data_IF_250981660744
#
_entry.id   IF_250981660744
#
_cell.length_a   1.000
_cell.length_b   1.000
_cell.length_c   1.000
_cell.angle_alpha   90.00
_cell.angle_beta   90.00
_cell.angle_gamma   90.00
#
_symmetry.space_group_name_H-M   'P 1'
#
loop_
_entity.id
_entity.type
_entity.pdbx_description
1 polymer ?
#
# COMPACT_ATOMS: atom_id res chain seq x y z
N UNK A 1 -15.83 -3.41 -9.90
CA UNK A 1 -16.57 -4.33 -9.28
C UNK A 1 -17.04 -5.36 -9.97
N UNK A 2 -17.07 -6.94 -9.86
CA UNK A 2 -17.58 -7.77 -9.83
C UNK A 2 -19.29 -7.72 -9.70
N UNK A 3 -19.82 -7.42 -11.24
CA UNK A 3 -21.44 -7.27 -11.27
C UNK A 3 -21.71 -5.86 -11.45
N UNK A 4 -20.82 -5.10 -11.56
CA UNK A 4 -21.70 -3.85 -11.57
C UNK A 4 -22.17 -3.33 -12.53
N UNK A 5 -22.01 -4.06 -14.02
CA UNK A 5 -22.82 -4.44 -15.04
C UNK A 5 -24.19 -4.82 -14.71
N UNK A 6 -24.67 -5.20 -13.66
CA UNK A 6 -25.94 -6.60 -13.76
C UNK A 6 -26.66 -5.22 -12.91
N UNK A 7 -25.95 -4.48 -12.38
CA UNK A 7 -26.89 -3.50 -11.11
C UNK A 7 -27.14 -2.52 -11.80
N UNK A 8 -26.48 -2.09 -12.85
CA UNK A 8 -25.69 -1.22 -13.78
C UNK A 8 -27.84 -0.13 -13.94
N UNK A 9 -29.00 -0.92 -14.50
CA UNK A 9 -30.17 -0.43 -14.57
C UNK A 9 -30.88 -0.21 -13.50
N UNK A 10 -30.49 -0.77 -12.31
CA UNK A 10 -31.21 -0.28 -11.14
C UNK A 10 -30.66 1.09 -10.34
N UNK A 11 -28.96 1.02 -10.25
CA UNK A 11 -28.25 2.04 -10.27
C UNK A 11 -28.78 3.44 -10.90
N UNK A 12 -29.11 3.24 -12.33
CA UNK A 12 -29.39 4.39 -13.09
C UNK A 12 -31.08 4.87 -12.78
N UNK A 13 -31.58 4.02 -11.85
CA UNK A 13 -32.95 4.20 -12.11
C UNK A 13 -33.77 4.83 -10.70
N UNK A 14 -32.76 4.38 -9.34
CA UNK A 14 -32.59 5.23 -8.63
C UNK A 14 -31.65 6.56 -8.28
N UNK A 15 -30.36 6.67 -8.90
CA UNK A 15 -29.54 7.39 -8.55
C UNK A 15 -29.22 8.42 -10.09
N UNK A 16 -29.73 8.53 -10.64
CA UNK A 16 -30.25 9.07 -12.07
C UNK A 16 -29.72 8.61 -13.14
N UNK A 17 -29.62 8.60 -14.40
CA UNK A 17 -29.40 8.31 -16.15
C UNK A 17 -28.20 8.55 -16.32
N UNK A 18 -27.35 8.23 -17.38
CA UNK A 18 -26.28 8.53 -18.18
C UNK A 18 -25.14 8.66 -17.35
N UNK A 19 -25.16 7.28 -16.38
CA UNK A 19 -24.12 7.02 -15.04
C UNK A 19 -23.44 8.19 -14.15
N UNK A 20 -24.85 8.74 -13.95
CA UNK A 20 -24.78 9.79 -12.91
C UNK A 20 -24.51 9.39 -11.15
N UNK A 21 -25.32 8.06 -11.41
CA UNK A 21 -25.07 7.15 -10.42
C UNK A 21 -23.31 7.02 -9.92
N UNK A 22 -22.52 6.91 -10.80
CA UNK A 22 -21.10 7.04 -10.13
C UNK A 22 -20.25 8.10 -9.57
N UNK A 23 -21.04 9.63 -9.70
CA UNK A 23 -20.97 10.58 -9.20
C UNK A 23 -21.39 10.08 -7.57
N UNK A 24 -22.77 10.08 -7.61
CA UNK A 24 -23.25 9.91 -6.39
C UNK A 24 -22.46 9.15 -5.36
N UNK A 25 -22.22 7.69 -5.95
CA UNK A 25 -21.33 6.89 -4.76
C UNK A 25 -20.33 7.34 -4.84
N UNK A 26 -19.42 8.50 -5.44
CA UNK A 26 -18.03 8.58 -5.26
C UNK A 26 -18.08 10.16 -4.36
N UNK A 27 -19.31 10.55 -4.39
CA UNK A 27 -19.56 11.65 -3.23
C UNK A 27 -20.52 11.07 -2.04
N UNK A 28 -20.95 9.91 -1.78
CA UNK A 28 -21.22 9.28 -0.36
C UNK A 28 -20.03 9.15 0.06
N UNK A 29 -19.34 8.13 -0.82
CA UNK A 29 -18.28 7.46 0.28
C UNK A 29 -16.89 8.61 -0.12
N UNK A 30 -16.77 9.47 -0.19
CA UNK A 30 -15.69 11.22 -0.13
C UNK A 30 -16.79 11.23 1.56
N UNK A 31 -17.52 11.57 1.57
CA UNK A 31 -18.87 12.14 2.76
C UNK A 31 -18.10 11.26 4.10
N UNK A 32 -18.28 9.77 3.64
CA UNK A 32 -18.09 8.87 4.62
C UNK A 32 -16.42 9.01 4.72
N UNK A 33 -15.26 8.98 4.23
CA UNK A 33 -14.35 9.35 4.40
C UNK A 33 -14.32 10.74 5.61
N UNK A 34 -14.86 11.48 5.71
CA UNK A 34 -14.63 12.94 6.16
C UNK A 34 -14.80 12.56 7.78
N UNK A 35 -15.71 11.47 7.81
CA UNK A 35 -16.14 11.16 9.36
C UNK A 35 -14.64 10.18 9.52
N UNK A 36 -14.05 9.34 8.89
CA UNK A 36 -13.74 8.28 9.61
C UNK A 36 -11.95 8.64 9.97
N UNK A 37 -11.14 7.74 10.08
CA UNK A 37 -10.10 8.06 11.11
C UNK A 37 -8.83 8.30 9.73
N UNK A 38 -8.04 9.05 10.03
CA UNK A 38 -6.99 9.37 9.31
C UNK A 38 -5.87 8.46 8.86
N UNK A 39 -6.24 7.47 8.87
CA UNK A 39 -5.33 6.20 8.59
C UNK A 39 -4.16 6.41 8.01
N UNK A 40 -3.79 7.27 6.86
CA UNK A 40 -3.06 7.66 5.95
C UNK A 40 -2.03 8.03 6.58
N UNK A 41 -1.97 8.53 8.30
CA UNK A 41 -0.70 8.96 8.69
C UNK A 41 -0.07 8.25 9.62
N UNK A 42 -0.28 6.95 9.61
CA UNK A 42 0.17 5.89 10.51
C UNK A 42 0.72 4.81 9.56
N UNK A 43 0.94 4.98 7.91
CA UNK A 43 1.47 3.77 7.22
C UNK A 43 3.11 3.84 7.33
N UNK A 44 3.51 2.94 7.45
CA UNK A 44 4.94 2.95 6.61
C UNK A 44 5.47 3.85 5.43
N UNK A 45 6.27 4.49 5.73
CA UNK A 45 6.88 5.36 4.40
C UNK A 45 7.47 4.56 3.03
N UNK A 46 7.25 5.16 2.26
CA UNK A 46 7.90 4.92 1.11
C UNK A 46 9.27 4.74 0.93
N UNK A 47 10.27 3.83 0.60
CA UNK A 47 11.20 4.40 -0.08
C UNK A 47 11.74 5.36 -1.26
N UNK A 48 12.51 6.21 -1.18
CA UNK A 48 12.47 6.75 -2.56
C UNK A 48 12.93 6.17 -3.63
N UNK A 49 13.93 5.57 -3.78
CA UNK A 49 14.43 4.52 -4.61
C UNK A 49 13.89 2.82 -4.76
N UNK A 50 13.40 2.21 -5.64
CA UNK A 50 13.47 0.91 -5.61
C UNK A 50 14.38 -0.11 -5.04
N UNK A 51 15.64 0.20 -5.52
CA UNK A 51 16.66 -0.18 -4.71
C UNK A 51 16.21 -0.10 -3.25
N UNK A 52 16.28 0.68 -2.41
CA UNK A 52 15.88 0.78 -1.04
C UNK A 52 14.84 0.08 -0.55
N UNK A 53 13.74 0.22 -1.49
CA UNK A 53 12.87 -1.13 -1.06
C UNK A 53 12.90 -2.46 -1.16
N UNK A 54 13.92 -2.91 -2.50
CA UNK A 54 13.82 -4.05 -2.33
C UNK A 54 15.16 -5.23 -1.48
N UNK A 55 15.89 -4.19 -0.73
CA UNK A 55 16.59 -4.53 0.49
C UNK A 55 16.31 -4.01 1.86
N UNK A 56 15.07 -3.14 1.86
CA UNK A 56 13.84 -3.27 2.90
C UNK A 56 12.98 -4.53 3.21
N UNK A 57 13.47 -5.81 3.14
CA UNK A 57 12.80 -6.91 2.86
C UNK A 57 12.30 -7.15 4.44
N UNK A 58 11.16 -7.19 4.54
CA UNK A 58 10.29 -7.56 5.77
C UNK A 58 9.12 -6.42 6.47
N UNK A 59 9.74 -5.42 5.70
CA UNK A 59 8.47 -4.28 5.52
C UNK A 59 7.67 -4.32 4.32
N UNK A 60 8.73 -4.53 3.02
CA UNK A 60 7.60 -4.07 2.04
C UNK A 60 7.90 -5.67 1.59
N UNK A 61 7.09 -6.30 0.54
CA UNK A 61 6.88 -7.28 -0.57
C UNK A 61 6.70 -6.87 -1.77
N UNK A 62 7.08 -7.62 -2.93
CA UNK A 62 6.01 -7.26 -3.91
C UNK A 62 4.92 -7.59 -4.33
N UNK A 63 3.91 -6.58 -4.91
CA UNK A 63 2.63 -6.72 -4.87
C UNK A 63 2.33 -7.90 -6.31
N UNK A 64 1.04 -8.49 -6.24
CA UNK A 64 0.99 -9.64 -6.88
C UNK A 64 0.54 -9.44 -8.32
N UNK A 65 0.16 -7.96 -8.61
CA UNK A 65 -0.53 -7.43 -10.24
C UNK A 65 0.49 -6.77 -10.31
N UNK A 66 1.58 -6.19 -9.88
CA UNK A 66 2.12 -4.97 -10.09
C UNK A 66 3.46 -5.45 -9.82
N UNK A 67 4.33 -6.32 -10.74
CA UNK A 67 5.75 -6.49 -10.23
C UNK A 67 6.38 -6.96 -11.21
N UNK A 68 7.58 -7.30 -11.19
CA UNK A 68 8.26 -7.24 -12.56
C UNK A 68 8.52 -8.30 -13.34
N UNK A 69 8.16 -9.61 -13.04
CA UNK A 69 7.22 -10.69 -13.78
C UNK A 69 6.19 -10.30 -14.90
N UNK A 70 5.10 -10.53 -13.63
CA UNK A 70 3.14 -10.44 -14.85
C UNK A 70 3.54 -8.75 -15.16
N UNK A 71 3.80 -8.08 -14.39
CA UNK A 71 3.64 -6.62 -15.07
C UNK A 71 2.42 -5.81 -15.64
N UNK A 72 1.00 -6.74 -14.67
CA UNK A 72 0.07 -6.47 -15.05
C UNK A 72 -0.61 -4.82 -14.41
N UNK A 73 0.30 -3.54 -14.31
CA UNK A 73 0.20 -2.36 -13.36
C UNK A 73 -1.19 -1.52 -14.17
N UNK A 74 -1.37 -1.70 -15.18
CA UNK A 74 -2.41 -0.73 -15.85
C UNK A 74 -3.41 -0.49 -15.52
N UNK A 75 -4.13 -1.71 -14.79
CA UNK A 75 -5.37 -1.11 -13.84
C UNK A 75 -5.22 -0.38 -13.02
N UNK A 76 -4.63 -0.75 -12.00
CA UNK A 76 -4.22 0.38 -11.26
C UNK A 76 -3.36 1.45 -10.81
N UNK A 77 -1.85 1.10 -11.97
CA UNK A 77 -0.63 1.68 -11.35
C UNK A 77 0.06 1.67 -13.01
N UNK A 78 -0.77 2.31 -13.84
CA UNK A 78 -0.61 3.03 -15.02
C UNK A 78 0.96 3.60 -15.21
N UNK A 79 1.64 3.19 -15.87
CA UNK A 79 3.02 3.82 -15.85
C UNK A 79 4.14 3.21 -15.01
N UNK A 80 3.64 2.60 -14.01
CA UNK A 80 4.13 1.87 -12.78
C UNK A 80 5.20 0.86 -13.20
N UNK A 81 6.47 0.44 -13.35
CA UNK A 81 7.30 -0.28 -13.88
C UNK A 81 7.17 -1.67 -12.57
N UNK A 82 7.03 -0.91 -11.28
CA UNK A 82 7.14 -2.13 -10.21
C UNK A 82 6.57 -1.55 -9.21
N UNK A 83 5.81 -2.35 -8.60
CA UNK A 83 5.12 -1.94 -6.79
C UNK A 83 5.47 -2.51 -5.99
N UNK A 84 5.24 -1.95 -4.61
CA UNK A 84 5.75 -3.19 -3.27
C UNK A 84 4.67 -3.10 -2.40
N UNK A 85 3.97 -3.78 -1.94
CA UNK A 85 3.45 -3.53 -0.50
C UNK A 85 4.08 -3.52 0.64
N UNK A 86 3.31 -3.17 1.67
CA UNK A 86 4.29 -3.37 3.09
C UNK A 86 3.63 -4.79 3.42
N UNK A 87 4.38 -5.56 4.15
CA UNK A 87 4.33 -7.09 4.57
C UNK A 87 3.66 -7.05 5.60
N UNK A 88 3.14 -5.85 6.62
CA UNK A 88 2.88 -5.82 8.06
C UNK A 88 1.71 -5.17 7.57
N UNK A 89 0.65 -5.15 8.34
CA UNK A 89 0.03 -4.23 8.61
C UNK A 89 0.23 -2.67 9.83
N UNK A 90 -0.22 -1.17 9.70
CA UNK A 90 0.06 -0.44 10.35
C UNK A 90 -1.06 -0.52 11.93
N UNK A 91 -0.60 -0.07 12.97
CA UNK A 91 -0.97 -0.08 14.57
C UNK A 91 -2.60 0.12 13.63
N UNK A 92 -2.96 0.63 12.74
CA UNK A 92 -4.84 1.33 12.60
C UNK A 92 -4.75 -0.42 11.97
N UNK A 93 -4.21 -1.32 10.92
CA UNK A 93 -4.13 -2.00 10.63
C UNK A 93 -4.75 -1.57 8.96
N UNK A 94 -4.09 -0.57 8.67
CA UNK A 94 -3.79 -0.44 7.09
C UNK A 94 -2.76 -0.75 6.16
N UNK A 95 -2.73 -0.69 5.45
CA UNK A 95 -1.29 -0.61 4.48
C UNK A 95 -0.81 0.62 3.36
N UNK A 96 0.51 0.41 3.02
CA UNK A 96 0.68 0.73 1.91
C UNK A 96 1.35 0.60 0.46
N UNK A 97 0.77 0.94 -0.54
CA UNK A 97 1.30 0.16 -1.61
C UNK A 97 2.23 1.91 -2.22
N UNK A 98 3.32 1.52 -2.90
CA UNK A 98 5.16 2.28 -2.99
C UNK A 98 4.76 1.73 -4.40
N UNK A 99 4.86 2.45 -5.67
CA UNK A 99 5.22 2.18 -6.79
C UNK A 99 6.12 3.50 -7.78
N UNK A 100 7.09 2.65 -8.29
CA UNK A 100 7.95 3.26 -8.61
C UNK A 100 8.17 3.27 -10.44
N UNK A 101 8.68 4.14 -10.98
CA UNK A 101 8.84 4.51 -12.20
C UNK A 101 9.81 3.77 -13.11
N UNK A 102 10.18 3.52 -14.63
CA UNK A 102 11.32 3.23 -15.10
C UNK A 102 12.60 3.76 -14.50
N UNK A 103 12.69 4.26 -13.96
CA UNK A 103 14.09 5.70 -13.30
C UNK A 103 14.13 4.73 -12.12
N UNK A 104 13.17 3.88 -11.56
CA UNK A 104 13.30 3.41 -10.35
C UNK A 104 12.77 4.56 -8.97
N UNK A 105 12.46 5.41 -9.55
CA UNK A 105 11.80 6.91 -8.21
C UNK A 105 10.46 6.29 -7.69
N UNK A 106 10.12 6.89 -7.30
CA UNK A 106 8.77 6.73 -6.09
C UNK A 106 7.75 7.74 -7.18
N UNK A 107 6.35 6.75 -7.36
CA UNK A 107 5.79 7.88 -7.84
C UNK A 107 4.88 8.11 -6.64
N UNK A 108 4.40 9.88 -6.92
CA UNK A 108 3.82 10.15 -5.86
C UNK A 108 2.23 10.85 -6.47
N UNK A 109 1.05 11.06 -5.90
CA UNK A 109 -0.55 10.62 -6.36
C UNK A 109 -0.25 12.56 -6.67
N UNK A 110 0.89 13.12 -6.13
CA UNK A 110 0.62 14.57 -6.84
C UNK A 110 0.78 14.93 -7.95
N UNK A 111 1.41 13.65 -8.69
CA UNK A 111 2.40 13.93 -9.98
C UNK A 111 1.20 12.94 -11.04
N UNK A 112 0.52 11.65 -10.14
CA UNK A 112 -0.56 10.97 -11.21
C UNK A 112 -0.91 9.90 -10.42
N UNK A 113 -2.54 9.91 -10.62
CA UNK A 113 -3.79 9.33 -9.97
C UNK A 113 -3.06 7.55 -9.98
N UNK A 114 -2.10 7.26 -10.79
CA UNK A 114 -1.60 5.60 -10.71
C UNK A 114 -0.82 5.24 -10.02
N UNK A 115 -0.47 6.70 -9.10
CA UNK A 115 1.18 6.43 -8.13
C UNK A 115 0.38 5.21 -7.11
N UNK A 116 1.43 4.63 -6.12
CA UNK A 116 0.90 3.70 -4.96
C UNK A 116 0.54 4.40 -4.03
N UNK A 117 -0.51 4.39 -3.07
CA UNK A 117 -1.50 5.14 -1.99
C UNK A 117 -1.88 3.98 -1.31
N UNK A 118 -2.01 4.59 -0.02
CA UNK A 118 -2.11 3.93 1.32
C UNK A 118 -3.67 3.35 1.23
N UNK A 119 -4.09 2.05 1.52
CA UNK A 119 -4.99 1.16 1.80
C UNK A 119 -5.64 1.23 2.93
N UNK A 120 -6.70 1.55 3.09
CA UNK A 120 -7.45 1.42 4.77
C UNK A 120 -7.15 0.14 5.94
N UNK A 121 -7.46 -1.15 4.98
CA UNK A 121 -7.13 -2.08 5.40
C UNK A 121 -6.26 -2.91 4.46
N UNK A 122 -5.48 -3.75 5.60
CA UNK A 122 -4.26 -4.65 5.13
C UNK A 122 -5.04 -5.78 4.13
N UNK A 123 -4.44 -6.11 3.09
CA UNK A 123 -5.24 -7.13 1.88
C UNK A 123 -5.08 -8.88 3.04
N UNK A 124 -4.04 -9.02 3.77
CA UNK A 124 -4.25 -10.08 4.51
C UNK A 124 -4.79 -10.01 6.07
N UNK A 125 -5.63 -8.77 6.31
CA UNK A 125 -6.33 -8.76 7.49
C UNK A 125 -4.97 -8.25 8.96
N UNK A 126 -5.86 -8.28 9.99
CA UNK A 126 -5.39 -7.91 11.15
C UNK A 126 -5.95 -8.66 12.26
N UNK A 127 -5.35 -9.24 12.97
CA UNK A 127 -6.02 -10.00 14.23
C UNK A 127 -6.71 -8.60 15.22
N UNK A 128 -8.01 -9.05 15.64
CA UNK A 128 -8.88 -9.82 15.33
C UNK A 128 -9.27 -9.75 14.23
N UNK A 129 -9.77 -10.73 13.25
CA UNK A 129 -10.73 -10.70 11.92
C UNK A 129 -11.88 -10.49 11.85
N UNK A 130 -12.62 -10.62 12.86
CA UNK A 130 -13.82 -10.24 13.35
C UNK A 130 -14.20 -8.92 13.44
N UNK A 131 -13.48 -8.01 13.28
CA UNK A 131 -13.74 -6.81 13.30
C UNK A 131 -13.84 -6.02 12.00
N UNK A 132 -14.88 -4.54 12.20
CA UNK A 132 -14.72 -3.95 11.12
C UNK A 132 -13.00 -3.50 10.72
N UNK A 133 -13.39 -3.47 9.31
CA UNK A 133 -12.17 -3.07 8.82
C UNK A 133 -10.85 -4.20 8.99
N UNK A 134 -11.02 -5.24 9.71
CA UNK A 134 -10.00 -6.13 9.75
C UNK A 134 -10.41 -7.74 9.63
N UNK A 135 -11.21 -7.76 8.27
CA UNK A 135 -11.49 -8.82 7.60
C UNK A 135 -10.58 -8.79 6.00
N UNK A 136 -10.04 -9.48 5.78
CA UNK A 136 -8.64 -9.47 4.50
C UNK A 136 -9.65 -8.82 3.79
N UNK A 137 -8.98 -8.90 2.18
CA UNK A 137 -9.07 -8.73 0.64
C UNK A 137 -10.75 -8.23 0.54
N UNK A 138 -11.82 -8.34 1.64
CA UNK A 138 -13.13 -7.90 1.41
C UNK A 138 -13.21 -6.69 1.96
N UNK A 139 -12.10 -6.34 3.00
CA UNK A 139 -12.02 -4.82 3.43
C UNK A 139 -11.43 -3.69 2.63
N UNK A 140 -10.31 -4.21 2.26
CA UNK A 140 -9.62 -3.33 1.51
C UNK A 140 -10.69 -3.04 -0.18
N UNK A 141 -11.12 -4.14 -0.60
CA UNK A 141 -11.52 -4.10 -1.88
C UNK A 141 -12.88 -3.01 -1.72
N UNK A 142 -13.69 -3.06 -0.71
CA UNK A 142 -14.82 -2.32 -0.33
C UNK A 142 -14.14 -0.50 -0.22
N UNK A 143 -13.17 -0.64 0.65
CA UNK A 143 -13.13 0.84 1.53
C UNK A 143 -11.90 1.40 0.30
N UNK A 144 -11.04 0.65 -0.38
CA UNK A 144 -10.22 1.19 -1.40
C UNK A 144 -10.06 0.99 -2.95
N UNK A 145 -10.15 -0.22 -3.05
CA UNK A 145 -10.32 -0.83 -4.71
C UNK A 145 -11.78 -0.12 -5.60
N UNK A 146 -13.30 -0.27 -4.25
CA UNK A 146 -14.44 -0.58 -5.07
C UNK A 146 -14.02 1.30 -5.49
N UNK A 147 -14.21 2.18 -4.39
CA UNK A 147 -14.31 3.63 -5.09
C UNK A 147 -13.17 4.23 -5.67
N UNK A 148 -12.33 3.45 -6.31
CA UNK A 148 -11.16 3.91 -7.04
C UNK A 148 -11.88 3.43 -8.51
N UNK A 149 -12.75 2.57 -8.77
CA UNK A 149 -13.52 2.22 -9.89
C UNK A 149 -14.26 3.46 -10.43
N UNK A 150 -15.58 3.57 -9.15
CA UNK A 150 -16.79 4.89 -9.34
C UNK A 150 -16.15 6.13 -9.59
N UNK A 151 -14.98 6.90 -9.04
CA UNK A 151 -14.33 7.81 -8.63
C UNK A 151 -13.27 8.24 -9.64
N UNK A 152 -12.62 6.86 -10.59
CA UNK A 152 -11.58 7.08 -11.13
C UNK A 152 -12.34 6.48 -12.61
N UNK A 153 -12.19 5.27 -12.55
CA UNK A 153 -11.48 4.47 -13.61
C UNK A 153 -13.15 4.17 -14.63
N UNK A 154 -14.56 4.63 -13.57
CA UNK A 154 -15.76 4.70 -14.61
C UNK A 154 -15.95 6.01 -15.09
N UNK A 155 -15.33 6.90 -14.93
CA UNK A 155 -15.42 8.59 -15.20
C UNK A 155 -14.92 8.83 -16.14
N UNK A 156 -15.91 9.70 -16.83
CA UNK A 156 -15.56 9.81 -19.11
C UNK A 156 -14.40 10.74 -19.10
N UNK A 157 -14.01 11.23 -17.99
CA UNK A 157 -12.58 11.89 -17.81
C UNK A 157 -10.95 11.05 -17.16
N UNK A 158 -11.99 9.89 -16.67
CA UNK A 158 -10.57 9.32 -15.84
C UNK A 158 -9.74 10.12 -14.88
N UNK A 159 -8.61 10.10 -14.94
CA UNK A 159 -7.63 10.76 -14.22
C UNK A 159 -7.96 11.69 -13.93
N UNK A 160 -8.35 12.97 -14.65
CA UNK A 160 -8.96 14.33 -15.14
C UNK A 160 -10.18 14.89 -14.64
N UNK A 161 -10.53 13.87 -14.13
CA UNK A 161 -12.11 13.82 -13.54
C UNK A 161 -12.14 14.19 -11.81
N UNK A 162 -13.37 15.54 -11.45
CA UNK A 162 -13.29 15.78 -10.42
C UNK A 162 -13.25 14.91 -9.08
N UNK A 163 -14.14 13.97 -9.29
CA UNK A 163 -14.80 13.04 -8.58
C UNK A 163 -13.20 12.31 -8.15
N UNK A 164 -12.15 11.97 -9.30
CA UNK A 164 -10.79 11.17 -8.69
C UNK A 164 -10.30 12.02 -8.17
N UNK A 165 -9.98 13.51 -8.17
CA UNK A 165 -9.09 14.26 -7.14
C UNK A 165 -9.77 13.67 -5.99
N UNK A 166 -11.01 14.19 -5.39
CA UNK A 166 -11.91 13.38 -4.57
C UNK A 166 -11.48 12.31 -3.28
N UNK A 167 -11.19 11.22 -4.61
CA UNK A 167 -10.58 9.87 -4.00
C UNK A 167 -9.05 9.98 -3.59
N UNK A 168 -8.25 10.86 -4.53
CA UNK A 168 -6.54 11.05 -3.90
C UNK A 168 -6.42 11.66 -3.16
N UNK A 169 -7.39 12.70 -2.90
CA UNK A 169 -7.21 13.54 -0.59
C UNK A 169 -7.60 12.56 -0.43
N UNK A 170 -8.65 11.68 -0.05
CA UNK A 170 -8.19 10.90 1.02
C UNK A 170 -7.08 9.49 1.03
N UNK A 171 -7.10 8.99 -0.02
CA UNK A 171 -5.63 8.24 -0.43
C UNK A 171 -4.24 8.79 -1.16
N UNK A 172 -4.23 9.99 -0.32
CA UNK A 172 -2.65 10.88 -0.99
C UNK A 172 -1.47 9.48 -0.69
N UNK A 173 -0.66 9.42 -1.00
CA UNK A 173 0.81 8.35 -1.31
C UNK A 173 1.49 9.55 0.25
N UNK A 174 2.16 8.67 0.49
CA UNK A 174 3.14 9.35 1.86
C UNK A 174 4.48 9.81 0.97
N UNK A 175 4.96 10.85 1.18
CA UNK A 175 6.12 11.48 0.50
C UNK A 175 7.80 10.32 1.14
N UNK A 176 8.67 10.51 0.70
CA UNK A 176 9.37 9.37 1.45
C UNK A 176 10.39 9.83 1.97
N UNK A 177 10.52 11.44 2.33
CA UNK A 177 11.08 12.61 3.13
C UNK A 177 11.36 12.15 4.89
N UNK A 178 10.69 10.71 5.15
CA UNK A 178 10.62 10.46 6.52
C UNK A 178 11.20 9.14 6.45
N UNK A 179 11.15 8.39 5.47
CA UNK A 179 11.73 7.02 5.10
C UNK A 179 13.06 6.75 5.78
N UNK A 180 13.10 5.83 6.78
CA UNK A 180 14.62 5.55 7.24
C UNK A 180 14.88 4.22 7.17
N UNK A 181 16.14 4.17 6.40
CA UNK A 181 16.37 2.93 6.05
C UNK A 181 16.41 1.45 7.05
N UNK A 182 16.21 0.68 6.95
CA UNK A 182 16.77 -0.32 7.93
C UNK A 182 18.21 -0.65 7.84
N UNK A 183 18.84 -0.88 9.14
CA UNK A 183 20.06 -1.42 9.80
C UNK A 183 20.33 -2.94 9.56
N UNK A 184 21.15 -3.32 8.59
CA UNK A 184 21.71 -4.37 7.97
C UNK A 184 22.78 -4.98 8.14
N UNK A 185 22.90 -5.85 9.46
CA UNK A 185 24.03 -6.62 9.70
C UNK A 185 24.17 -7.82 8.74
N UNK A 186 25.34 -8.33 8.95
CA UNK A 186 25.70 -9.27 7.99
C UNK A 186 26.35 -10.82 8.88
N UNK A 187 26.52 -11.86 8.47
CA UNK A 187 27.43 -13.02 8.44
C UNK A 187 28.44 -12.98 7.67
N UNK A 188 29.88 -13.57 7.15
CA UNK A 188 30.26 -14.06 6.24
C UNK A 188 31.35 -14.58 6.84
N UNK A 189 32.09 -15.87 6.06
CA UNK A 189 32.88 -16.37 6.15
C UNK A 189 32.62 -17.51 7.64
N UNK A 190 34.18 -17.54 8.07
CA UNK A 190 34.34 -18.39 9.30
C UNK A 190 35.31 -17.23 10.05
N UNK A 191 34.78 -16.82 11.68
CA UNK A 191 33.43 -16.14 11.60
C UNK A 191 33.31 -14.76 12.01
N UNK A 192 33.28 -13.92 10.46
CA UNK A 192 33.05 -12.45 10.87
C UNK A 192 31.73 -12.06 10.73
N UNK A 193 31.77 -11.25 11.45
CA UNK A 193 30.11 -10.03 11.27
C UNK A 193 30.20 -8.65 11.12
N UNK A 194 29.70 -8.26 10.62
CA UNK A 194 28.90 -7.10 10.92
C UNK A 194 27.81 -6.88 11.62
N UNK A 195 27.89 -5.71 12.36
CA UNK A 195 26.83 -5.47 13.29
C UNK A 195 26.06 -4.56 12.57
N UNK A 196 24.36 -4.36 13.09
CA UNK A 196 23.69 -2.85 12.68
C UNK A 196 24.41 -1.82 12.59
N UNK A 197 25.40 -1.13 13.81
CA UNK A 197 25.75 0.02 13.90
C UNK A 197 27.26 -0.46 13.02
N UNK A 198 27.27 -0.95 11.88
CA UNK A 198 28.85 -1.05 11.10
C UNK A 198 29.92 -1.39 11.44
N UNK A 199 30.04 -1.51 12.83
CA UNK A 199 31.24 -2.67 13.50
C UNK A 199 31.41 -4.02 13.45
N UNK A 200 32.61 -3.80 12.77
CA UNK A 200 33.17 -5.50 12.20
C UNK A 200 33.62 -6.43 13.10
N UNK A 201 33.63 -7.43 13.12
CA UNK A 201 33.81 -8.37 14.45
C UNK A 201 34.48 -9.81 13.98
N UNK A 202 35.15 -10.33 14.83
CA UNK A 202 35.42 -11.58 14.34
C UNK A 202 35.91 -12.33 15.87
N UNK A 203 34.76 -13.57 15.27
CA UNK A 203 34.48 -14.51 17.06
C UNK A 203 35.17 -16.09 16.95
N UNK A 204 35.60 -16.73 16.90
CA UNK A 204 35.99 -18.55 16.64
C UNK A 204 35.40 -18.51 17.92
N UNK A 205 34.30 -18.93 17.95
CA UNK A 205 33.33 -19.44 19.59
C UNK A 205 33.06 -20.70 18.70
N UNK A 206 33.17 -22.15 20.02
CA UNK A 206 32.27 -23.24 19.71
C UNK A 206 31.17 -23.01 20.78
N UNK A 207 29.60 -23.53 19.82
CA UNK A 207 28.52 -23.88 20.85
C UNK A 207 27.08 -22.60 20.00
N UNK A 208 26.17 -22.73 20.26
CA UNK A 208 25.16 -22.29 20.04
C UNK A 208 24.95 -20.67 20.39
N UNK A 209 24.77 -19.69 19.28
CA UNK A 209 24.68 -18.07 19.63
C UNK A 209 23.68 -17.68 18.64
N UNK A 210 23.07 -16.55 19.95
CA UNK A 210 21.61 -15.94 18.74
C UNK A 210 22.33 -14.40 18.91
N UNK A 211 22.39 -14.39 17.47
CA UNK A 211 22.64 -13.40 16.24
C UNK A 211 21.37 -12.00 16.61
N UNK A 212 20.26 -12.81 17.06
CA UNK A 212 19.86 -11.22 16.68
C UNK A 212 18.49 -11.77 17.80
N UNK A 213 18.26 -10.56 18.76
CA UNK A 213 17.30 -11.00 19.55
C UNK A 213 16.36 -9.79 19.64
N UNK A 214 15.24 -9.87 19.62
CA UNK A 214 14.08 -8.73 19.90
C UNK A 214 13.40 -8.78 20.84
N UNK A 215 14.02 -7.61 22.25
CA UNK A 215 13.77 -7.63 23.50
C UNK A 215 11.98 -6.44 23.70
N UNK A 216 11.29 -6.85 22.59
CA UNK A 216 10.03 -5.66 22.63
C UNK A 216 8.91 -6.56 22.69
N UNK A 217 7.99 -5.95 23.80
CA UNK A 217 6.49 -6.90 23.80
C UNK A 217 5.90 -7.20 22.41
N UNK A 218 6.26 -6.14 21.52
CA UNK A 218 5.40 -6.27 20.41
C UNK A 218 5.93 -7.01 19.08
N UNK A 219 7.46 -7.20 19.37
CA UNK A 219 8.41 -7.53 18.17
C UNK A 219 9.27 -8.43 18.53
N UNK A 220 8.75 -9.47 19.73
CA UNK A 220 9.27 -10.69 20.00
C UNK A 220 9.31 -11.34 19.19
N UNK A 221 10.24 -12.04 18.93
CA UNK A 221 10.80 -13.47 17.75
C UNK A 221 11.41 -14.01 19.07
#
# INVERSE_FOLDING_TARGET
MPLAWYFKTQWEREYGNNGRWKEHFCHDWFQQESYADRFARVVFRCPCTLQQAELDRGRFSPDLECNVIDRKCDTFHRGAHHCLKTGRPSIGGSEHTCCYDDYSQLLQTADTVYSGRPSRAYIYGKHPFKMRMMIPALSEWLHDTMPFFFCCKWQAKEDNAHTCQWYNYWRTSQDCSSYQAPAIGSVYGDPHFVTFDRYNYTMNAKGEYTLVHVDNAIHKL
#
